data_IF_848425630365
#
_entry.id   IF_848425630365
#
_cell.length_a   1.000
_cell.length_b   1.000
_cell.length_c   1.000
_cell.angle_alpha   90.00
_cell.angle_beta   90.00
_cell.angle_gamma   90.00
#
_symmetry.space_group_name_H-M   'P 1'
#
loop_
_entity.id
_entity.type
_entity.pdbx_description
1 polymer ?
#
# COMPACT_ATOMS: atom_id res chain seq x y z
N UNK A 1 5.31 -26.65 -4.75
CA UNK A 1 4.61 -25.19 -4.24
C UNK A 1 5.86 -24.63 -3.35
N UNK A 2 5.35 -22.97 -4.49
CA UNK A 2 6.33 -22.10 -3.72
C UNK A 2 6.51 -22.14 -1.77
N UNK A 3 7.30 -22.66 -1.46
CA UNK A 3 7.88 -22.71 -0.18
C UNK A 3 7.58 -21.47 1.14
N UNK A 4 6.20 -21.48 2.01
CA UNK A 4 5.60 -20.33 2.80
C UNK A 4 7.12 -19.25 2.80
N UNK A 5 8.40 -19.51 3.11
CA UNK A 5 9.42 -18.51 2.85
C UNK A 5 9.69 -17.67 2.01
N UNK A 6 9.61 -18.16 0.84
CA UNK A 6 9.71 -17.60 -0.64
C UNK A 6 8.51 -16.99 -0.73
N UNK A 7 7.10 -16.54 -0.15
CA UNK A 7 6.05 -15.81 -0.23
C UNK A 7 6.45 -14.44 0.98
N UNK A 8 7.22 -15.06 2.01
CA UNK A 8 7.24 -14.08 2.78
C UNK A 8 8.56 -12.78 2.54
N UNK A 9 9.43 -13.95 1.99
CA UNK A 9 10.28 -13.37 0.82
C UNK A 9 9.69 -12.17 -0.19
N UNK A 10 8.47 -12.32 -0.41
CA UNK A 10 7.40 -11.58 -1.77
C UNK A 10 7.49 -9.95 -1.03
N UNK A 11 7.99 -9.10 -1.25
CA UNK A 11 7.66 -7.57 -1.08
C UNK A 11 5.82 -7.08 -1.55
N UNK A 12 5.65 -7.54 -2.37
CA UNK A 12 4.33 -7.29 -3.02
C UNK A 12 3.56 -8.14 -1.91
N UNK A 13 3.91 -9.70 -1.67
CA UNK A 13 2.95 -10.49 -0.80
C UNK A 13 2.62 -9.78 0.56
N UNK A 14 3.74 -9.20 1.18
CA UNK A 14 4.08 -8.56 2.67
C UNK A 14 3.38 -7.17 2.38
N UNK A 15 2.95 -6.21 1.36
CA UNK A 15 1.91 -5.23 1.16
C UNK A 15 0.51 -5.35 1.32
N UNK A 16 0.59 -6.87 0.65
CA UNK A 16 -0.62 -7.07 0.71
C UNK A 16 -1.35 -8.00 1.90
N UNK A 17 -0.41 -8.12 2.11
CA UNK A 17 -0.70 -8.72 3.80
C UNK A 17 -1.20 -7.84 5.04
N UNK A 18 0.07 -6.90 4.82
CA UNK A 18 0.05 -5.91 6.29
C UNK A 18 -1.39 -4.83 5.44
N UNK A 19 -1.43 -4.45 4.40
CA UNK A 19 -2.76 -3.96 3.77
C UNK A 19 -4.11 -4.43 4.71
N UNK A 20 -4.15 -6.26 4.16
CA UNK A 20 -5.57 -6.82 4.85
C UNK A 20 -5.41 -6.59 5.80
N UNK A 21 -4.61 -7.19 6.58
CA UNK A 21 -4.24 -7.12 8.20
C UNK A 21 -4.88 -5.97 8.83
N UNK A 22 -4.67 -4.40 7.83
CA UNK A 22 -4.41 -2.97 8.45
C UNK A 22 -6.14 -2.91 8.72
N UNK A 23 -6.95 -3.38 7.37
CA UNK A 23 -8.28 -3.45 6.37
C UNK A 23 -9.82 -3.84 7.33
N UNK A 24 -8.68 -5.04 8.23
CA UNK A 24 -9.67 -6.01 9.23
C UNK A 24 -9.40 -5.80 10.41
N UNK A 25 -8.24 -5.50 11.09
CA UNK A 25 -8.28 -4.62 12.40
C UNK A 25 -8.87 -3.16 12.45
N UNK A 26 -8.63 -2.54 11.89
CA UNK A 26 -9.11 -0.88 11.56
C UNK A 26 -10.62 -1.15 11.55
N UNK A 27 -11.39 -1.88 10.76
CA UNK A 27 -12.77 -1.92 10.36
C UNK A 27 -13.46 -2.44 11.45
N UNK A 28 -12.88 -3.94 12.66
CA UNK A 28 -13.17 -4.09 13.56
C UNK A 28 -12.93 -3.08 14.53
N UNK A 29 -12.32 -1.97 14.62
CA UNK A 29 -12.33 -0.77 15.64
C UNK A 29 -10.98 -1.46 17.10
N UNK A 30 -9.98 -2.81 16.31
CA UNK A 30 -9.00 -3.11 17.16
C UNK A 30 -8.12 -2.27 17.47
N UNK A 31 -7.65 -2.49 18.70
CA UNK A 31 -6.71 -0.95 18.92
C UNK A 31 -5.54 -1.51 18.87
N UNK A 32 -5.03 -2.83 18.32
CA UNK A 32 -3.98 -3.23 17.51
C UNK A 32 -3.62 -2.84 15.86
N UNK A 33 -4.50 -2.12 15.56
CA UNK A 33 -4.68 -2.04 14.06
C UNK A 33 -3.34 -0.98 13.55
N UNK A 34 -2.77 -0.16 14.66
CA UNK A 34 -1.35 0.33 14.33
C UNK A 34 -0.31 0.12 14.18
N UNK A 35 -0.49 -1.53 15.06
CA UNK A 35 1.07 -2.13 15.01
C UNK A 35 1.08 -2.93 13.99
N UNK A 36 0.14 -3.24 12.95
CA UNK A 36 0.20 -3.53 11.86
C UNK A 36 -0.07 -2.44 10.77
N UNK A 37 -0.06 -1.38 11.02
CA UNK A 37 -0.65 -0.41 10.49
C UNK A 37 0.98 0.80 9.64
N UNK A 38 1.94 0.79 10.91
CA UNK A 38 3.54 1.00 10.76
C UNK A 38 4.01 0.48 9.87
N UNK A 39 3.80 -0.84 9.69
CA UNK A 39 4.75 -1.83 8.55
C UNK A 39 4.21 -1.49 7.70
N UNK A 40 3.15 -1.27 7.14
CA UNK A 40 2.26 -1.30 6.25
C UNK A 40 2.85 -0.25 5.59
N UNK A 41 2.56 1.30 6.22
CA UNK A 41 3.43 2.70 6.01
C UNK A 41 4.36 2.77 5.49
N UNK A 42 5.96 1.74 5.78
CA UNK A 42 7.12 1.66 5.58
C UNK A 42 7.01 1.18 4.01
N UNK A 43 6.69 -0.46 4.03
CA UNK A 43 6.11 -1.39 2.60
C UNK A 43 5.45 0.27 1.24
N UNK A 44 4.88 0.49 1.64
CA UNK A 44 3.60 0.92 0.79
C UNK A 44 4.16 2.63 0.78
N UNK A 45 5.44 3.27 1.36
CA UNK A 45 5.63 5.02 1.12
C UNK A 45 5.61 5.34 -0.10
N UNK A 46 6.23 4.61 -1.13
CA UNK A 46 6.50 4.88 -2.68
C UNK A 46 5.05 5.20 -2.90
N UNK A 47 3.77 4.57 -2.94
CA UNK A 47 2.60 4.31 -3.15
C UNK A 47 1.91 5.84 -2.48
N UNK A 48 2.21 5.58 -1.26
CA UNK A 48 1.53 6.67 -0.40
C UNK A 48 2.18 8.24 -0.82
N UNK A 49 3.45 8.41 -0.84
CA UNK A 49 3.70 9.39 -1.73
C UNK A 49 3.13 9.98 -2.75
N UNK A 50 3.07 8.74 -3.43
CA UNK A 50 2.19 9.25 -4.87
C UNK A 50 1.38 9.46 -5.00
N UNK A 51 0.11 8.94 -3.86
CA UNK A 51 -1.17 9.25 -3.53
C UNK A 51 -1.37 10.45 -2.61
N UNK A 52 -0.48 10.52 -2.15
CA UNK A 52 -0.35 11.87 -1.01
C UNK A 52 -0.51 13.67 -2.24
N UNK A 53 0.70 13.49 -2.68
CA UNK A 53 0.47 14.82 -3.42
C UNK A 53 -0.21 15.19 -4.26
N UNK A 54 -1.53 13.92 -4.90
CA UNK A 54 -2.55 14.61 -5.91
C UNK A 54 -3.52 14.44 -5.17
N UNK A 55 -3.56 13.75 -3.72
CA UNK A 55 -5.08 14.14 -3.08
C UNK A 55 -5.14 15.27 -2.30
N UNK A 56 -4.01 16.16 -2.14
CA UNK A 56 -3.53 16.74 -1.32
C UNK A 56 -3.53 18.27 -2.44
N UNK A 57 -3.06 18.20 -3.39
CA UNK A 57 -3.85 19.06 -4.56
C UNK A 57 -5.00 19.36 -5.09
N UNK A 58 -5.40 18.38 -5.12
CA UNK A 58 -6.79 18.03 -5.24
C UNK A 58 -8.14 18.74 -3.63
N UNK A 59 -7.60 18.03 -2.83
CA UNK A 59 -8.27 18.86 -1.87
C UNK A 59 -7.85 20.77 -1.37
N UNK A 60 -7.00 20.83 -1.15
CA UNK A 60 -6.67 22.57 -1.81
C UNK A 60 -7.20 22.80 -2.74
N UNK A 61 -7.64 22.48 -3.73
CA UNK A 61 -7.84 22.82 -5.18
C UNK A 61 -9.51 23.01 -4.94
N UNK A 62 -10.55 22.63 -4.24
CA UNK A 62 -11.63 21.97 -4.18
C UNK A 62 -11.99 23.26 -3.07
N UNK A 63 -11.86 24.02 -2.47
CA UNK A 63 -12.54 24.63 -1.46
C UNK A 63 -13.67 25.33 -1.81
N UNK A 64 -14.12 24.87 -2.87
CA UNK A 64 -15.90 25.14 -3.00
C UNK A 64 -16.88 24.19 -4.03
N UNK A 65 -16.30 22.89 -3.30
CA UNK A 65 -16.72 21.63 -4.03
C UNK A 65 -17.75 21.10 -2.69
N UNK A 66 -18.68 20.62 -3.57
CA UNK A 66 -19.82 19.74 -2.44
C UNK A 66 -19.12 18.79 -1.32
N UNK A 67 -19.74 18.25 -0.63
CA UNK A 67 -18.86 17.07 0.21
C UNK A 67 -19.44 15.89 -0.80
N UNK A 68 -18.64 15.27 -1.03
CA UNK A 68 -18.60 13.99 -1.94
C UNK A 68 -19.65 12.69 -1.00
N UNK A 69 -20.68 12.71 -1.02
CA UNK A 69 -21.81 11.92 -0.09
C UNK A 69 -21.69 10.71 -0.86
N UNK A 70 -21.29 10.43 -1.45
CA UNK A 70 -21.70 9.00 -2.47
C UNK A 70 -20.10 7.99 -1.78
N UNK A 71 -19.47 8.65 -1.13
CA UNK A 71 -18.31 7.80 -0.22
C UNK A 71 -18.68 7.71 1.50
N UNK A 72 -20.36 6.95 1.42
CA UNK A 72 -20.63 6.84 2.54
C UNK A 72 -20.55 5.36 2.77
N UNK A 73 -19.77 5.26 4.02
CA UNK A 73 -19.24 3.65 4.46
C UNK A 73 -18.31 3.03 3.91
N UNK A 74 -17.01 2.58 4.52
CA UNK A 74 -16.22 1.75 4.24
C UNK A 74 -15.22 1.85 2.80
N UNK A 75 -15.87 2.59 1.94
CA UNK A 75 -15.32 3.47 0.88
C UNK A 75 -13.66 3.91 0.80
N UNK A 76 -14.26 5.54 1.74
CA UNK A 76 -13.19 5.57 2.35
C UNK A 76 -11.64 5.23 2.82
N UNK A 77 -11.89 4.38 3.60
CA UNK A 77 -10.56 3.63 4.34
C UNK A 77 -10.52 2.33 3.53
N UNK A 78 -11.13 2.02 3.03
CA UNK A 78 -10.78 1.19 1.32
C UNK A 78 -9.56 1.54 0.58
N UNK A 79 -10.64 2.65 -0.13
CA UNK A 79 -9.16 3.32 -0.92
C UNK A 79 -8.03 3.79 -0.41
N UNK A 80 -7.84 4.71 1.31
CA UNK A 80 -6.82 5.27 1.70
C UNK A 80 -5.96 3.40 1.73
N UNK A 81 -6.00 2.57 2.40
CA UNK A 81 -5.21 1.51 1.95
C UNK A 81 -4.92 0.84 0.55
N UNK A 82 -6.01 1.12 -0.37
CA UNK A 82 -5.88 -0.40 -1.49
C UNK A 82 -5.08 0.54 -2.48
N UNK A 83 -5.23 1.86 -2.60
CA UNK A 83 -4.73 2.75 -3.77
C UNK A 83 -3.31 2.99 -3.27
N UNK A 84 -2.56 3.77 -2.48
CA UNK A 84 -1.27 3.41 -2.18
C UNK A 84 -0.51 2.16 -2.02
N UNK A 85 -1.38 0.81 -1.91
CA UNK A 85 -0.65 -0.09 -1.91
C UNK A 85 -0.68 -0.77 -3.35
N UNK A 86 -1.52 -0.44 -4.42
CA UNK A 86 -1.50 -0.32 -5.82
C UNK A 86 -0.75 -0.30 -6.32
N UNK A 87 -0.55 1.24 -6.42
CA UNK A 87 0.65 2.31 -7.02
C UNK A 87 2.17 1.84 -6.81
N UNK A 88 2.20 1.24 -5.09
CA UNK A 88 3.37 0.71 -4.08
C UNK A 88 3.95 -1.01 -4.99
N UNK A 89 2.87 -1.68 -5.13
CA UNK A 89 3.24 -2.54 -6.37
C UNK A 89 3.41 -2.50 -7.57
N UNK A 90 2.92 -1.81 -8.26
CA UNK A 90 3.02 -1.22 -10.06
C UNK A 90 4.69 -0.54 -9.81
N UNK A 91 4.69 -0.08 -8.69
CA UNK A 91 6.17 0.97 -8.99
C UNK A 91 7.21 -0.38 -8.56
N UNK A 92 7.16 -1.03 -7.76
CA UNK A 92 8.12 -2.45 -7.36
C UNK A 92 7.90 -2.54 -9.50
N UNK A 93 7.38 -2.96 -9.93
CA UNK A 93 7.48 -3.54 -11.37
C UNK A 93 8.54 -2.85 -12.37
N UNK A 94 8.17 -1.29 -11.90
CA UNK A 94 8.90 -0.59 -12.88
C UNK A 94 10.47 -0.24 -12.15
N UNK A 95 10.64 -0.58 -10.92
CA UNK A 95 11.89 -0.47 -10.27
C UNK A 95 12.74 -1.53 -10.39
N UNK A 96 12.01 -2.79 -10.39
CA UNK A 96 12.73 -4.17 -10.65
C UNK A 96 14.12 -3.87 -11.60
N UNK A 97 14.35 -3.54 -12.06
CA UNK A 97 15.26 -3.29 -13.19
C UNK A 97 16.34 -2.42 -13.07
N UNK A 98 15.94 -1.86 -11.88
CA UNK A 98 16.72 -0.52 -11.15
C UNK A 98 17.33 -1.25 -9.92
N UNK A 99 16.73 -2.00 -9.15
CA UNK A 99 17.07 -2.73 -7.63
C UNK A 99 17.64 -3.98 -8.31
N UNK A 100 17.89 -4.67 -9.35
CA UNK A 100 18.62 -5.69 -9.52
C UNK A 100 19.76 -5.17 -9.73
N UNK A 101 20.42 -3.86 -9.98
CA UNK A 101 21.62 -3.44 -10.81
C UNK A 101 21.98 -2.91 -9.29
N UNK A 102 20.99 -2.43 -8.35
CA UNK A 102 22.07 -2.13 -6.96
C UNK A 102 22.09 -2.97 -6.12
N UNK A 103 21.38 -4.09 -6.17
CA UNK A 103 21.81 -5.66 -5.37
C UNK A 103 20.80 -5.07 -3.38
N UNK A 104 20.53 -3.82 -3.42
CA UNK A 104 19.12 -3.46 -2.26
C UNK A 104 18.50 -4.70 -2.30
N UNK A 105 17.73 -5.10 -3.68
CA UNK A 105 16.68 -5.97 -3.08
C UNK A 105 17.01 -7.80 -3.76
N UNK A 106 18.48 -7.90 -3.40
CA UNK A 106 18.83 -9.21 -3.69
C UNK A 106 18.63 -10.60 -2.79
N UNK A 107 17.99 -10.05 -1.94
CA UNK A 107 17.22 -11.08 -0.81
C UNK A 107 15.51 -10.95 -0.96
N UNK A 108 14.98 -10.21 -1.56
CA UNK A 108 13.69 -10.10 -1.97
C UNK A 108 13.11 -10.97 -3.31
N UNK A 109 12.77 -11.97 -2.89
CA UNK A 109 11.92 -12.70 -3.97
C UNK A 109 10.68 -11.82 -4.86
N UNK A 110 10.67 -11.92 -6.11
CA UNK A 110 10.00 -11.71 -6.67
C UNK A 110 9.98 -12.40 -8.22
N UNK A 111 8.47 -13.15 -7.82
CA UNK A 111 8.20 -13.97 -9.05
C UNK A 111 8.37 -13.17 -10.32
N UNK A 112 9.46 -14.29 -11.32
CA UNK A 112 9.18 -14.34 -12.82
C UNK A 112 8.30 -14.37 -13.14
N UNK A 113 7.88 -13.09 -14.59
CA UNK A 113 6.55 -13.80 -15.62
C UNK A 113 7.25 -15.52 -16.01
#
# INVERSE_FOLDING_TARGET
MPALPQLFLNLNACRITTATAVLILASGGSPLWWTVAIPWFFLNLPGLLLFTFPASALFFGLHGSPPVDWLGGISPLFLSIALPTAISMVLSFCWRPIFRRTGVLGQFYYPGP
#
